data_IF_507413414886
#
_entry.id   IF_507413414886
#
_cell.length_a   1.000
_cell.length_b   1.000
_cell.length_c   1.000
_cell.angle_alpha   90.00
_cell.angle_beta   90.00
_cell.angle_gamma   90.00
#
_symmetry.space_group_name_H-M   'P 1'
#
loop_
_entity.id
_entity.type
_entity.pdbx_description
1 polymer ?
#
# COMPACT_ATOMS: atom_id res chain seq x y z
N UNK A 1 -27.39 -32.12 56.08
CA UNK A 1 -27.84 -32.33 55.02
C UNK A 1 -27.74 -31.17 54.37
N UNK A 2 -26.55 -30.40 53.94
CA UNK A 2 -27.29 -28.86 53.08
C UNK A 2 -28.15 -29.01 52.33
N UNK A 3 -28.97 -28.08 52.18
CA UNK A 3 -29.87 -27.84 51.22
C UNK A 3 -29.82 -28.04 49.69
N UNK A 4 -29.81 -28.71 48.95
CA UNK A 4 -29.58 -29.13 47.16
C UNK A 4 -29.72 -27.56 46.88
N UNK A 5 -29.23 -27.26 45.51
CA UNK A 5 -29.69 -25.67 44.93
C UNK A 5 -30.70 -25.87 44.24
N UNK A 6 -31.39 -25.10 44.51
CA UNK A 6 -32.92 -24.98 44.23
C UNK A 6 -32.74 -24.48 42.33
N UNK A 7 -32.00 -24.06 42.12
CA UNK A 7 -31.58 -24.15 40.17
C UNK A 7 -30.67 -24.58 39.71
N UNK A 8 -30.59 -25.65 38.98
CA UNK A 8 -29.18 -26.66 38.52
C UNK A 8 -28.91 -26.05 37.38
N UNK A 9 -27.52 -25.98 36.63
CA UNK A 9 -26.91 -25.60 35.68
C UNK A 9 -26.76 -27.35 35.00
N UNK A 10 -27.31 -27.41 33.97
CA UNK A 10 -26.70 -28.67 33.14
C UNK A 10 -25.92 -28.24 31.51
N UNK A 11 -25.23 -27.91 31.46
CA UNK A 11 -24.28 -27.87 30.54
C UNK A 11 -24.36 -28.68 29.51
N UNK A 12 -24.54 -28.14 28.06
CA UNK A 12 -24.44 -28.92 26.97
C UNK A 12 -23.02 -29.19 26.46
N UNK A 13 -22.95 -30.26 25.51
CA UNK A 13 -21.84 -31.22 25.44
C UNK A 13 -20.62 -29.67 24.21
N UNK A 14 -21.82 -28.80 23.71
CA UNK A 14 -21.15 -27.53 23.10
C UNK A 14 -20.74 -26.78 23.93
N UNK A 15 -21.65 -26.50 25.42
CA UNK A 15 -21.29 -25.51 26.33
C UNK A 15 -20.46 -26.20 26.69
N UNK A 16 -20.07 -26.89 27.48
CA UNK A 16 -18.84 -27.44 27.82
C UNK A 16 -17.28 -27.62 27.43
N UNK A 17 -17.38 -27.34 26.12
CA UNK A 17 -16.36 -27.71 25.21
C UNK A 17 -15.92 -26.30 25.08
N UNK A 18 -16.82 -25.34 25.13
CA UNK A 18 -16.53 -23.77 24.85
C UNK A 18 -15.84 -23.23 26.14
N UNK A 19 -16.62 -23.52 27.54
CA UNK A 19 -16.59 -23.19 28.00
C UNK A 19 -15.02 -23.71 28.79
N UNK A 20 -14.27 -25.08 28.33
CA UNK A 20 -13.17 -25.70 28.81
C UNK A 20 -12.00 -24.72 27.96
N UNK A 21 -12.61 -24.71 26.41
CA UNK A 21 -11.63 -23.97 26.18
C UNK A 21 -11.22 -22.52 26.29
N UNK A 22 -12.40 -21.91 26.80
CA UNK A 22 -11.58 -20.19 27.34
C UNK A 22 -10.84 -20.70 28.70
N UNK A 23 -11.62 -21.49 29.75
CA UNK A 23 -10.76 -22.10 30.97
C UNK A 23 -9.24 -22.26 30.66
N UNK A 24 -8.77 -22.70 29.72
CA UNK A 24 -7.56 -23.26 29.40
C UNK A 24 -6.85 -22.47 28.35
N UNK A 25 -7.39 -21.25 27.96
CA UNK A 25 -6.50 -20.88 26.60
C UNK A 25 -5.49 -19.36 27.06
N UNK A 26 -5.65 -19.28 28.31
CA UNK A 26 -5.18 -18.65 28.97
C UNK A 26 -4.90 -16.85 28.87
N UNK A 27 -5.41 -16.75 27.42
CA UNK A 27 -5.36 -15.55 26.22
C UNK A 27 -6.53 -14.74 27.17
N UNK A 28 -7.71 -15.29 27.72
CA UNK A 28 -8.90 -14.36 28.07
C UNK A 28 -8.67 -13.82 29.11
N UNK A 29 -9.53 -12.60 28.99
CA UNK A 29 -9.43 -11.89 30.19
C UNK A 29 -9.45 -12.52 31.29
N UNK A 30 -9.27 -12.46 32.79
CA UNK A 30 -9.26 -13.36 33.74
C UNK A 30 -10.73 -13.23 34.34
N UNK A 31 -11.34 -12.81 34.54
CA UNK A 31 -12.66 -12.25 34.64
C UNK A 31 -13.74 -13.52 34.20
N UNK A 32 -13.60 -13.15 32.83
CA UNK A 32 -14.39 -14.84 31.81
C UNK A 32 -13.72 -15.87 32.05
N UNK A 33 -11.98 -16.65 32.17
CA UNK A 33 -11.93 -17.24 32.60
C UNK A 33 -12.69 -17.74 34.24
N UNK A 34 -12.91 -17.17 34.75
CA UNK A 34 -13.16 -17.01 36.52
C UNK A 34 -14.53 -17.59 36.42
N UNK A 35 -15.14 -16.93 35.47
CA UNK A 35 -16.70 -16.83 35.05
C UNK A 35 -16.94 -18.65 34.57
N UNK A 36 -16.23 -18.75 33.73
CA UNK A 36 -16.08 -20.04 32.76
C UNK A 36 -15.71 -21.53 33.79
N UNK A 37 -14.71 -21.30 34.85
CA UNK A 37 -14.63 -21.83 35.72
C UNK A 37 -15.79 -22.25 36.70
N UNK A 38 -16.49 -20.97 37.00
CA UNK A 38 -17.54 -21.25 38.02
C UNK A 38 -18.35 -21.94 37.32
N UNK A 39 -18.92 -21.95 36.12
CA UNK A 39 -20.44 -22.49 35.14
C UNK A 39 -19.51 -24.21 34.75
N UNK A 40 -18.34 -24.63 34.72
CA UNK A 40 -17.67 -25.94 34.58
C UNK A 40 -18.20 -27.01 36.15
N UNK A 41 -17.41 -25.74 36.70
CA UNK A 41 -17.39 -26.29 38.43
C UNK A 41 -19.51 -26.40 38.99
N UNK A 42 -19.95 -25.78 38.57
CA UNK A 42 -21.56 -25.61 39.03
C UNK A 42 -22.00 -26.71 37.77
N UNK A 43 -21.90 -27.14 36.73
CA UNK A 43 -22.32 -28.33 36.39
C UNK A 43 -22.48 -29.64 36.57
N UNK A 44 -23.99 -30.00 36.69
CA UNK A 44 -24.97 -30.82 37.07
C UNK A 44 -25.54 -32.32 36.10
N UNK A 45 -25.34 -31.91 34.94
CA UNK A 45 -25.82 -32.44 33.66
C UNK A 45 -24.09 -34.02 33.47
N UNK A 46 -24.67 -34.33 32.58
CA UNK A 46 -24.14 -36.06 32.54
C UNK A 46 -22.93 -36.18 32.26
N UNK A 47 -22.33 -35.38 31.96
CA UNK A 47 -21.11 -34.87 31.35
C UNK A 47 -20.25 -34.28 33.17
N UNK A 48 -20.83 -34.00 34.03
CA UNK A 48 -20.15 -33.85 35.46
C UNK A 48 -19.06 -34.09 35.80
N UNK A 49 -18.04 -34.60 36.18
CA UNK A 49 -17.27 -35.19 36.78
C UNK A 49 -17.29 -35.07 38.19
N UNK A 50 -18.18 -33.81 38.89
CA UNK A 50 -17.97 -33.85 40.39
C UNK A 50 -19.37 -32.87 40.46
N UNK A 51 -19.85 -32.95 41.36
CA UNK A 51 -21.26 -32.23 41.96
C UNK A 51 -19.91 -31.54 43.41
N UNK A 52 -20.15 -29.94 42.69
CA UNK A 52 -19.64 -29.07 43.98
C UNK A 52 -20.70 -28.67 44.77
N UNK A 53 -20.38 -28.10 45.45
CA UNK A 53 -21.71 -27.47 46.05
C UNK A 53 -21.09 -26.19 46.47
N UNK A 54 -22.13 -24.90 46.53
CA UNK A 54 -21.49 -22.97 46.15
C UNK A 54 -20.23 -22.59 47.24
N UNK A 55 -20.34 -23.09 48.28
CA UNK A 55 -19.34 -22.87 49.07
C UNK A 55 -18.16 -23.73 48.56
N UNK A 56 -17.87 -24.42 48.30
CA UNK A 56 -16.74 -25.71 47.91
C UNK A 56 -16.14 -24.77 46.40
N UNK A 57 -17.14 -24.01 46.03
CA UNK A 57 -16.93 -23.78 44.11
C UNK A 57 -15.89 -22.07 44.93
N UNK A 58 -16.54 -21.57 45.83
CA UNK A 58 -16.12 -20.46 46.03
C UNK A 58 -14.95 -20.88 46.83
N UNK A 59 -14.29 -21.66 47.93
CA UNK A 59 -13.61 -21.77 48.17
C UNK A 59 -12.07 -22.10 47.93
N UNK A 60 -12.72 -23.22 46.59
CA UNK A 60 -11.59 -23.84 45.67
C UNK A 60 -11.16 -22.31 44.64
N UNK A 61 -12.02 -21.44 44.27
CA UNK A 61 -11.37 -20.34 43.48
C UNK A 61 -11.13 -19.03 44.38
N UNK A 62 -11.60 -19.08 45.57
CA UNK A 62 -10.77 -18.16 46.89
C UNK A 62 -11.89 -16.36 46.45
N UNK A 63 -13.36 -16.96 45.73
CA UNK A 63 -14.49 -15.93 46.11
C UNK A 63 -15.81 -16.33 47.21
N UNK A 64 -15.86 -15.11 46.86
CA UNK A 64 -17.23 -14.62 47.85
C UNK A 64 -18.37 -15.78 47.34
N UNK A 65 -19.09 -16.80 48.08
CA UNK A 65 -20.67 -17.21 47.80
C UNK A 65 -21.69 -16.84 46.85
N UNK A 66 -21.63 -15.68 47.28
CA UNK A 66 -22.93 -15.13 46.73
C UNK A 66 -22.55 -14.62 45.33
N UNK A 67 -20.68 -14.74 45.06
CA UNK A 67 -20.47 -13.94 43.48
C UNK A 67 -20.85 -15.71 42.44
N UNK A 68 -20.57 -16.59 43.19
CA UNK A 68 -21.07 -18.19 42.14
C UNK A 68 -22.55 -17.97 42.22
N UNK A 69 -23.51 -17.79 42.88
CA UNK A 69 -24.56 -18.14 42.84
C UNK A 69 -25.12 -16.53 41.61
N UNK A 70 -24.64 -15.44 41.99
CA UNK A 70 -25.15 -14.44 40.94
C UNK A 70 -24.57 -14.71 39.51
N UNK A 71 -23.76 -15.53 39.28
CA UNK A 71 -23.05 -15.86 37.85
C UNK A 71 -23.97 -17.26 37.54
N UNK A 72 -24.13 -17.99 38.50
CA UNK A 72 -24.85 -19.36 37.84
C UNK A 72 -26.63 -18.80 37.75
N UNK A 73 -26.86 -17.72 38.70
CA UNK A 73 -28.57 -17.26 38.35
C UNK A 73 -28.13 -16.83 37.24
N UNK A 74 -27.23 -15.28 36.86
CA UNK A 74 -27.37 -15.00 35.65
C UNK A 74 -27.39 -15.98 34.18
N UNK A 75 -26.66 -16.60 34.09
CA UNK A 75 -26.68 -17.90 32.85
C UNK A 75 -28.21 -18.75 33.05
N UNK A 76 -28.40 -18.98 33.99
CA UNK A 76 -30.02 -19.27 33.69
C UNK A 76 -31.14 -18.38 32.84
N UNK A 77 -30.95 -17.02 34.02
CA UNK A 77 -31.77 -15.98 33.46
C UNK A 77 -31.41 -15.66 31.89
N UNK A 78 -30.13 -15.51 31.80
CA UNK A 78 -29.64 -15.04 30.25
C UNK A 78 -28.63 -15.74 29.42
N UNK A 79 -28.51 -16.81 29.66
CA UNK A 79 -27.90 -17.75 28.93
C UNK A 79 -26.21 -17.57 28.94
N UNK A 80 -25.46 -18.12 27.81
CA UNK A 80 -24.04 -18.25 28.25
C UNK A 80 -23.39 -17.00 28.28
N UNK A 81 -23.49 -16.07 27.30
CA UNK A 81 -22.36 -15.00 26.93
C UNK A 81 -22.48 -13.92 27.59
N UNK A 82 -24.10 -13.65 27.97
CA UNK A 82 -23.95 -12.34 29.27
C UNK A 82 -23.35 -12.84 30.41
N UNK A 83 -23.46 -14.51 31.31
CA UNK A 83 -22.69 -14.89 32.26
C UNK A 83 -21.49 -14.62 32.13
N UNK A 84 -20.91 -14.70 30.96
CA UNK A 84 -19.62 -14.44 30.49
C UNK A 84 -19.03 -13.75 30.56
N UNK A 85 -19.88 -12.66 29.62
CA UNK A 85 -19.08 -11.28 29.14
C UNK A 85 -19.71 -10.10 30.28
N UNK A 86 -19.15 -9.09 30.54
CA UNK A 86 -19.15 -8.28 31.16
C UNK A 86 -20.22 -7.00 30.87
N UNK A 87 -21.37 -6.68 31.53
CA UNK A 87 -22.45 -6.15 30.96
C UNK A 87 -22.20 -4.66 29.88
N UNK A 88 -22.47 -4.62 29.19
CA UNK A 88 -21.79 -3.62 28.49
C UNK A 88 -22.67 -2.04 28.92
N UNK A 89 -21.72 -1.33 28.91
CA UNK A 89 -22.36 0.29 30.06
C UNK A 89 -22.94 0.81 28.46
N UNK A 90 -24.32 1.29 28.94
CA UNK A 90 -24.88 1.94 27.92
C UNK A 90 -24.37 3.36 27.81
N UNK A 91 -23.65 4.02 28.75
CA UNK A 91 -23.02 5.53 28.82
C UNK A 91 -21.82 5.21 29.51
N UNK A 92 -20.62 6.23 29.04
CA UNK A 92 -19.51 6.06 29.96
C UNK A 92 -19.76 6.40 31.23
N UNK A 93 -19.04 6.58 32.36
CA UNK A 93 -19.09 6.80 33.75
C UNK A 93 -18.80 8.68 33.51
N UNK A 94 -17.73 8.74 32.75
CA UNK A 94 -17.54 9.85 32.65
C UNK A 94 -18.17 10.44 31.32
N UNK A 95 -18.90 11.37 31.05
CA UNK A 95 -19.25 11.84 30.02
C UNK A 95 -17.68 12.38 29.09
N UNK A 96 -18.04 11.79 27.72
CA UNK A 96 -16.87 12.26 26.60
C UNK A 96 -16.52 14.08 26.71
N UNK A 97 -15.21 14.24 27.13
CA UNK A 97 -14.72 15.43 26.62
C UNK A 97 -14.98 16.53 25.29
N UNK A 98 -15.01 15.36 24.63
CA UNK A 98 -15.59 15.30 23.09
C UNK A 98 -17.04 14.72 22.59
N UNK A 99 -18.10 15.40 22.26
CA UNK A 99 -19.00 15.14 22.07
C UNK A 99 -18.95 15.10 20.06
N UNK A 100 -20.09 14.51 19.63
CA UNK A 100 -20.26 14.84 18.09
C UNK A 100 -19.98 15.54 17.24
N UNK A 101 -20.64 17.10 17.93
CA UNK A 101 -20.33 18.64 17.55
C UNK A 101 -18.70 18.82 17.87
N UNK A 102 -18.18 18.55 18.85
CA UNK A 102 -17.09 19.00 19.38
C UNK A 102 -16.25 18.47 18.53
N UNK A 103 -16.49 16.79 18.00
CA UNK A 103 -15.35 15.99 16.44
C UNK A 103 -16.00 16.47 15.49
N UNK A 104 -17.20 17.13 15.30
CA UNK A 104 -17.13 17.63 13.66
C UNK A 104 -16.53 19.15 13.62
N UNK A 105 -16.46 19.61 14.59
CA UNK A 105 -15.35 21.24 14.81
C UNK A 105 -13.84 20.89 14.44
N UNK A 106 -13.73 19.86 15.28
CA UNK A 106 -12.36 19.17 15.18
C UNK A 106 -12.02 18.46 13.59
N UNK A 107 -12.64 18.09 13.40
CA UNK A 107 -12.45 17.46 11.58
C UNK A 107 -12.24 18.62 10.96
N UNK A 108 -13.35 19.36 10.99
CA UNK A 108 -13.33 20.53 9.78
C UNK A 108 -11.91 21.44 9.98
N UNK A 109 -11.81 21.95 11.01
CA UNK A 109 -10.66 22.66 11.38
C UNK A 109 -9.62 21.56 10.50
N UNK A 110 -9.60 20.55 10.94
CA UNK A 110 -8.24 19.27 9.69
C UNK A 110 -8.34 19.78 8.96
N UNK A 111 -9.21 19.70 8.10
CA UNK A 111 -9.67 19.43 6.90
C UNK A 111 -9.84 20.86 6.18
N UNK A 112 -9.30 22.06 7.13
CA UNK A 112 -8.82 23.36 6.64
C UNK A 112 -7.25 24.20 6.59
N UNK A 113 -6.84 25.20 5.70
CA UNK A 113 -6.17 25.70 5.63
C UNK A 113 -5.19 25.66 7.33
N UNK A 114 -4.15 25.31 7.35
CA UNK A 114 -3.45 25.75 8.71
C UNK A 114 -2.97 27.27 8.60
N UNK A 115 -2.69 27.70 9.75
CA UNK A 115 -2.09 29.58 10.08
C UNK A 115 -0.55 29.38 8.72
N UNK A 116 -1.04 30.72 8.53
CA UNK A 116 -0.02 31.15 7.89
C UNK A 116 1.20 31.07 8.61
N UNK A 117 1.99 30.46 7.72
CA UNK A 117 3.15 30.11 7.70
C UNK A 117 3.66 28.36 8.52
N UNK A 118 2.43 27.50 7.77
CA UNK A 118 2.24 26.21 8.39
C UNK A 118 2.09 25.71 7.23
N UNK A 119 2.94 24.60 6.46
CA UNK A 119 2.25 23.74 5.67
C UNK A 119 1.48 22.75 6.09
N UNK A 120 1.25 22.37 7.24
CA UNK A 120 0.35 21.08 7.88
C UNK A 120 -0.25 21.77 9.46
N UNK A 121 -1.39 20.98 9.78
CA UNK A 121 -2.00 20.91 11.19
C UNK A 121 -1.45 19.84 11.75
N UNK A 122 -0.02 20.12 12.81
CA UNK A 122 -0.02 19.35 13.65
C UNK A 122 -0.40 18.85 15.08
N UNK A 123 -0.71 17.75 15.56
CA UNK A 123 -2.22 17.94 16.50
C UNK A 123 -1.54 18.57 17.83
N UNK A 124 -0.15 19.25 18.12
CA UNK A 124 -0.05 20.52 19.00
C UNK A 124 -0.66 21.92 18.59
N UNK A 125 -0.60 21.92 17.18
CA UNK A 125 -1.41 23.40 16.31
C UNK A 125 -2.73 23.42 16.43
N UNK A 126 -3.04 22.17 16.21
CA UNK A 126 -4.39 21.86 15.89
C UNK A 126 -5.33 22.18 17.58
N UNK A 127 -4.79 21.50 18.68
CA UNK A 127 -4.80 21.85 19.97
C UNK A 127 -5.14 22.27 20.51
N UNK A 128 -3.98 23.68 19.99
CA UNK A 128 -3.57 24.84 20.89
C UNK A 128 -5.05 25.87 19.69
N UNK A 129 -4.86 25.66 18.62
CA UNK A 129 -5.92 26.29 17.62
C UNK A 129 -7.36 26.57 18.33
N UNK A 130 -7.46 24.71 18.52
CA UNK A 130 -9.40 24.59 19.47
C UNK A 130 -9.05 25.24 20.56
N UNK A 131 -8.63 25.65 21.37
CA UNK A 131 -8.29 26.22 22.36
C UNK A 131 -8.72 27.74 22.11
N UNK A 132 -7.96 28.25 21.40
CA UNK A 132 -7.75 29.59 20.58
C UNK A 132 -8.72 30.25 20.45
N UNK A 133 -9.79 29.50 19.43
CA UNK A 133 -10.98 29.76 18.77
C UNK A 133 -12.10 29.26 20.00
N UNK A 134 -12.33 29.44 21.17
CA UNK A 134 -12.71 28.94 22.33
C UNK A 134 -14.12 27.82 21.83
N UNK A 135 -12.98 26.85 21.28
CA UNK A 135 -14.07 25.17 20.59
C UNK A 135 -14.16 23.76 21.63
N UNK A 136 -13.39 23.87 22.15
CA UNK A 136 -12.97 23.59 23.50
C UNK A 136 -11.66 24.00 24.06
N UNK A 137 -12.53 24.16 25.75
CA UNK A 137 -11.57 25.13 26.78
C UNK A 137 -10.21 23.96 27.05
N UNK A 138 -10.91 22.85 27.73
CA UNK A 138 -9.53 21.64 27.86
C UNK A 138 -9.60 20.52 27.18
N UNK A 139 -8.68 20.07 26.18
CA UNK A 139 -8.60 19.21 25.38
C UNK A 139 -7.10 19.12 25.54
N UNK A 140 -6.80 17.24 25.57
CA UNK A 140 -5.26 17.21 25.49
C UNK A 140 -5.17 16.56 23.98
N UNK A 141 -3.33 16.47 23.74
CA UNK A 141 -3.31 16.38 21.94
C UNK A 141 -3.93 14.57 21.70
N UNK A 142 -3.54 13.76 22.87
CA UNK A 142 -4.11 12.29 22.96
C UNK A 142 -5.51 12.42 22.24
N UNK A 143 -6.34 13.28 22.63
CA UNK A 143 -7.81 13.09 22.80
C UNK A 143 -7.69 13.32 21.51
N UNK A 144 -7.43 14.79 20.47
CA UNK A 144 -7.05 15.02 19.40
C UNK A 144 -6.86 13.74 18.48
N UNK A 145 -5.87 13.63 18.59
CA UNK A 145 -5.33 12.18 18.41
C UNK A 145 -6.28 11.13 17.41
N UNK A 146 -6.71 10.13 19.06
CA UNK A 146 -7.32 9.50 18.83
C UNK A 146 -8.73 9.78 18.93
N UNK A 147 -9.18 10.73 18.38
CA UNK A 147 -10.38 11.55 17.50
C UNK A 147 -10.30 11.41 16.31
N UNK A 148 -9.28 12.28 15.33
CA UNK A 148 -8.55 12.11 14.13
C UNK A 148 -8.45 10.64 13.90
N UNK A 149 -7.72 9.67 14.65
CA UNK A 149 -7.56 8.23 14.24
C UNK A 149 -9.09 7.34 14.14
N UNK A 150 -10.09 7.66 14.37
CA UNK A 150 -11.01 7.23 14.51
C UNK A 150 -12.11 7.48 13.67
N UNK A 151 -11.77 8.50 12.62
CA UNK A 151 -12.52 9.69 11.40
C UNK A 151 -12.10 8.51 10.18
N UNK A 152 -12.90 8.06 9.25
CA UNK A 152 -12.83 7.69 7.72
C UNK A 152 -12.00 9.05 7.33
N UNK A 153 -11.74 9.95 7.51
CA UNK A 153 -11.36 11.56 6.91
C UNK A 153 -9.93 11.51 7.39
N UNK A 154 -8.73 11.56 6.58
CA UNK A 154 -7.20 11.75 6.91
C UNK A 154 -6.37 12.40 6.14
N UNK A 155 -6.70 14.03 6.97
CA UNK A 155 -6.39 15.17 6.44
C UNK A 155 -4.57 15.41 5.70
N UNK A 156 -4.12 14.35 6.78
CA UNK A 156 -2.86 14.58 6.71
C UNK A 156 -2.10 13.55 5.48
N UNK A 157 -3.30 12.50 4.79
CA UNK A 157 -2.68 11.88 3.88
C UNK A 157 -3.02 12.59 2.49
N UNK A 158 -1.98 12.78 1.81
CA UNK A 158 -2.21 13.07 0.71
C UNK A 158 -2.64 11.97 -0.64
N UNK A 159 -3.50 11.66 -1.20
CA UNK A 159 -3.17 10.90 -2.67
C UNK A 159 -3.09 11.56 -3.59
N UNK A 160 -2.23 11.10 -4.44
CA UNK A 160 -1.81 11.82 -5.79
C UNK A 160 -2.49 11.17 -7.01
N UNK A 161 -3.39 12.03 -8.26
CA UNK A 161 -4.16 11.43 -8.72
C UNK A 161 -3.65 12.24 -10.17
N UNK A 162 -3.40 11.39 -11.31
CA UNK A 162 -3.35 12.04 -12.46
C UNK A 162 -4.60 12.76 -13.05
N UNK A 163 -4.49 13.62 -13.52
CA UNK A 163 -5.73 13.95 -14.60
C UNK A 163 -5.32 13.79 -15.81
N UNK A 164 -6.34 12.57 -16.37
CA UNK A 164 -6.23 12.34 -17.83
C UNK A 164 -6.51 13.13 -19.06
N UNK A 165 -5.94 13.40 -19.88
CA UNK A 165 -6.06 14.39 -21.04
C UNK A 165 -6.91 14.80 -20.80
N UNK A 166 -7.72 16.88 -21.14
CA UNK A 166 -8.95 16.80 -21.52
C UNK A 166 -9.46 16.25 -22.63
N UNK A 167 -9.10 15.74 -23.76
CA UNK A 167 -9.64 14.60 -24.79
C UNK A 167 -9.66 13.57 -24.16
N UNK A 168 -10.71 12.96 -23.29
CA UNK A 168 -11.07 11.81 -22.75
C UNK A 168 -11.24 10.54 -24.02
N UNK A 169 -11.66 10.99 -24.81
CA UNK A 169 -11.57 10.04 -26.00
C UNK A 169 -10.71 9.60 -26.57
N UNK A 170 -9.45 10.80 -26.86
CA UNK A 170 -8.06 10.01 -27.45
C UNK A 170 -7.22 9.19 -26.52
N UNK A 171 -7.21 9.74 -24.89
CA UNK A 171 -6.91 9.40 -23.82
C UNK A 171 -7.08 7.80 -23.77
N UNK A 172 -8.52 7.69 -23.65
CA UNK A 172 -9.39 6.29 -23.71
C UNK A 172 -8.64 5.38 -24.65
N UNK A 173 -8.54 5.95 -26.20
CA UNK A 173 -8.41 5.37 -27.46
C UNK A 173 -6.37 4.55 -27.25
N UNK A 174 -5.73 5.71 -26.67
CA UNK A 174 -4.55 5.23 -26.76
C UNK A 174 -4.26 4.71 -25.47
N UNK A 175 -4.85 4.54 -24.09
CA UNK A 175 -4.72 3.94 -22.73
C UNK A 175 -5.32 2.00 -23.72
N UNK A 176 -6.38 2.05 -24.42
CA UNK A 176 -6.71 0.27 -24.42
C UNK A 176 -5.73 -0.23 -25.33
N UNK A 177 -4.99 0.66 -26.50
CA UNK A 177 -3.79 -0.17 -27.49
C UNK A 177 -2.67 -0.08 -25.83
N UNK A 178 -2.34 0.36 -25.42
CA UNK A 178 -0.66 0.04 -24.07
C UNK A 178 -1.87 -1.56 -23.64
N UNK A 179 -3.03 -1.27 -22.86
CA UNK A 179 -3.52 -2.32 -22.22
C UNK A 179 -3.18 -3.58 -22.94
N UNK A 180 -4.39 -3.61 -24.23
CA UNK A 180 -4.29 -4.61 -24.84
C UNK A 180 -2.61 -5.16 -25.26
N UNK A 181 -1.67 -4.56 -25.33
CA UNK A 181 -0.02 -5.27 -25.48
C UNK A 181 0.61 -6.04 -24.43
N UNK A 182 -0.15 -5.76 -23.08
CA UNK A 182 0.25 -6.27 -22.15
C UNK A 182 -0.35 -7.37 -21.94
N UNK A 183 -1.94 -7.41 -22.74
CA UNK A 183 -2.67 -8.92 -22.63
C UNK A 183 -2.19 -9.60 -23.84
N UNK A 184 -1.54 -9.44 -24.75
CA UNK A 184 -0.84 -10.56 -25.97
C UNK A 184 0.33 -11.03 -25.31
N UNK A 185 -0.31 -12.39 -26.12
CA UNK A 185 0.75 -13.42 -25.53
C UNK A 185 2.24 -13.03 -26.17
N UNK A 186 2.99 -13.39 -25.41
CA UNK A 186 4.67 -13.31 -26.45
C UNK A 186 4.73 -13.63 -27.20
N UNK A 187 5.87 -13.01 -27.96
CA UNK A 187 5.93 -13.14 -29.43
C UNK A 187 7.60 -13.06 -29.58
N UNK A 188 8.12 -13.57 -29.85
CA UNK A 188 10.13 -13.89 -29.80
C UNK A 188 10.52 -13.08 -30.92
N UNK A 189 9.44 -13.20 -32.16
CA UNK A 189 9.91 -12.19 -33.48
C UNK A 189 9.56 -10.63 -33.24
N UNK A 190 8.55 -10.16 -32.39
CA UNK A 190 8.18 -8.83 -32.15
C UNK A 190 8.20 -8.86 -30.83
N UNK A 191 9.02 -8.67 -30.16
CA UNK A 191 8.96 -8.84 -28.35
C UNK A 191 8.46 -7.44 -27.97
N UNK A 192 7.41 -7.42 -27.08
CA UNK A 192 7.34 -6.16 -26.43
C UNK A 192 8.79 -5.47 -25.26
N UNK A 193 8.91 -4.38 -25.60
CA UNK A 193 10.33 -4.01 -24.95
C UNK A 193 9.55 -2.35 -24.66
N UNK A 194 9.46 -1.89 -22.77
CA UNK A 194 9.11 -0.84 -22.49
C UNK A 194 10.30 -0.06 -21.99
N UNK A 195 10.31 1.07 -22.38
CA UNK A 195 11.66 1.81 -22.39
C UNK A 195 10.84 3.03 -21.51
N UNK A 196 11.77 3.72 -20.74
CA UNK A 196 11.71 4.91 -20.06
C UNK A 196 13.25 5.65 -19.34
N UNK A 197 13.08 7.00 -18.85
CA UNK A 197 14.30 7.24 -18.69
C UNK A 197 14.15 7.97 -17.24
N UNK A 198 15.00 8.34 -16.39
CA UNK A 198 15.39 8.53 -15.31
C UNK A 198 16.65 9.62 -14.71
N UNK A 199 16.94 10.69 -14.30
CA UNK A 199 18.22 11.43 -14.27
C UNK A 199 18.49 10.83 -12.59
N UNK A 200 19.51 10.31 -12.39
CA UNK A 200 20.44 10.32 -10.89
C UNK A 200 21.88 11.62 -11.02
N UNK A 201 20.85 12.36 -9.74
CA UNK A 201 22.28 13.10 -9.37
C UNK A 201 23.79 12.07 -8.58
N UNK A 202 24.92 12.70 -8.76
CA UNK A 202 26.04 12.11 -8.27
C UNK A 202 25.97 13.14 -7.47
N UNK A 203 26.36 12.62 -6.02
CA UNK A 203 26.69 13.09 -4.78
C UNK A 203 28.17 12.01 -4.38
N UNK A 204 29.16 13.45 -4.30
CA UNK A 204 29.72 12.32 -3.44
C UNK A 204 30.38 12.99 -1.57
N UNK A 205 31.22 12.57 -1.16
CA UNK A 205 31.07 12.38 0.43
C UNK A 205 32.48 13.29 0.66
N UNK A 206 31.68 14.68 1.30
CA UNK A 206 32.64 15.76 1.47
C UNK A 206 33.51 14.86 2.93
N UNK A 207 33.00 14.36 3.69
CA UNK A 207 33.90 13.86 4.59
C UNK A 207 33.30 11.82 4.52
N UNK A 208 34.64 11.11 4.67
CA UNK A 208 34.42 9.77 4.93
C UNK A 208 33.60 8.99 5.37
N UNK A 209 32.67 8.38 5.35
CA UNK A 209 31.58 7.55 5.80
C UNK A 209 31.69 6.83 6.87
N UNK A 210 31.62 6.94 8.65
CA UNK A 210 32.10 6.24 9.49
C UNK A 210 31.38 4.75 9.31
N UNK A 211 31.60 3.51 8.90
CA UNK A 211 31.30 2.47 8.66
C UNK A 211 30.35 1.45 10.24
N UNK A 212 29.51 0.86 9.99
CA UNK A 212 28.84 0.41 10.99
C UNK A 212 29.82 -0.51 11.74
N UNK A 213 29.50 -0.44 13.36
CA UNK A 213 30.06 -1.59 14.38
C UNK A 213 28.93 -1.75 14.97
N UNK A 214 29.71 -3.41 15.89
CA UNK A 214 28.72 -3.46 16.69
C UNK A 214 28.34 -2.47 17.90
N UNK A 215 26.89 -2.17 17.75
CA UNK A 215 26.57 -1.13 18.90
C UNK A 215 26.32 0.24 18.55
N UNK A 216 27.21 0.54 17.16
CA UNK A 216 27.66 1.60 16.61
C UNK A 216 26.70 1.90 15.26
N UNK A 217 25.54 2.63 14.79
CA UNK A 217 25.12 2.85 13.20
C UNK A 217 25.90 3.59 12.50
N UNK A 218 25.77 3.43 11.56
CA UNK A 218 26.71 4.03 10.03
C UNK A 218 26.61 5.54 10.17
N UNK A 219 27.62 6.33 10.26
CA UNK A 219 27.22 7.84 10.46
C UNK A 219 28.32 8.28 8.74
N UNK A 220 27.22 8.73 8.38
CA UNK A 220 27.38 9.97 7.15
C UNK A 220 26.65 11.09 7.06
N UNK A 221 27.74 11.99 7.08
CA UNK A 221 27.97 13.29 7.27
C UNK A 221 26.94 14.05 6.21
N UNK A 222 26.15 14.94 6.89
CA UNK A 222 25.30 15.48 5.88
C UNK A 222 25.65 16.48 4.59
N UNK A 223 26.63 17.07 4.80
CA UNK A 223 27.44 17.65 3.51
C UNK A 223 27.73 16.77 2.55
N UNK A 224 27.84 16.97 1.01
CA UNK A 224 28.17 16.19 0.47
C UNK A 224 28.73 17.18 -0.97
N UNK A 225 29.45 16.58 -1.87
CA UNK A 225 29.93 17.57 -3.36
C UNK A 225 28.63 17.22 -4.41
N UNK A 226 28.56 17.89 -5.21
CA UNK A 226 28.07 17.81 -6.56
C UNK A 226 28.73 17.66 -7.57
N UNK A 227 28.65 16.21 -8.23
CA UNK A 227 29.56 15.43 -8.87
C UNK A 227 28.83 15.11 -10.85
N UNK A 228 27.53 16.36 -10.63
CA UNK A 228 26.70 16.34 -11.55
C UNK A 228 25.61 15.35 -12.01
N UNK A 229 25.06 15.12 -13.09
CA UNK A 229 24.03 14.41 -13.23
C UNK A 229 24.13 13.35 -14.42
N UNK A 230 23.50 11.88 -14.35
CA UNK A 230 23.67 10.99 -15.20
C UNK A 230 22.21 10.92 -15.95
N UNK A 231 21.93 10.50 -17.29
CA UNK A 231 20.91 10.59 -17.47
C UNK A 231 20.89 8.98 -18.00
N UNK A 232 19.81 8.07 -17.22
CA UNK A 232 19.04 6.63 -17.17
C UNK A 232 18.39 6.44 -18.43
N UNK A 233 18.88 5.26 -19.40
CA UNK A 233 17.53 5.03 -20.27
C UNK A 233 17.39 3.04 -20.01
N UNK A 234 16.25 3.21 -19.28
CA UNK A 234 15.18 1.66 -18.69
C UNK A 234 15.22 1.38 -20.11
N UNK A 235 15.31 -0.34 -20.94
CA UNK A 235 14.69 -0.96 -21.28
C UNK A 235 14.16 -2.04 -20.78
N UNK A 236 13.28 -2.47 -20.90
CA UNK A 236 12.67 -3.44 -20.34
C UNK A 236 11.42 -5.03 -21.01
N UNK A 237 11.76 -6.00 -21.18
CA UNK A 237 11.37 -7.15 -21.64
C UNK A 237 10.11 -7.59 -20.47
N UNK A 238 9.11 -7.07 -20.24
CA UNK A 238 8.13 -7.91 -19.19
C UNK A 238 8.23 -8.90 -19.16
N UNK A 239 8.30 -9.80 -20.66
CA UNK A 239 8.28 -11.40 -20.67
C UNK A 239 8.63 -11.91 -20.83
N UNK A 240 9.63 -11.66 -20.89
CA UNK A 240 11.03 -12.69 -20.44
C UNK A 240 11.65 -12.20 -19.36
N UNK A 241 11.29 -10.97 -18.79
CA UNK A 241 11.94 -10.94 -17.32
C UNK A 241 13.48 -10.25 -18.08
N UNK A 242 13.77 -9.16 -19.05
CA UNK A 242 15.28 -8.96 -19.23
C UNK A 242 15.08 -7.20 -19.21
N UNK A 243 16.29 -6.82 -18.70
CA UNK A 243 16.41 -5.24 -18.87
C UNK A 243 17.61 -4.71 -19.37
N UNK A 244 17.91 -3.77 -19.80
CA UNK A 244 19.39 -2.92 -20.11
C UNK A 244 19.28 -1.79 -19.34
N UNK A 245 19.94 -1.24 -18.75
CA UNK A 245 20.25 0.09 -18.22
C UNK A 245 21.76 0.46 -18.37
N UNK A 246 21.51 1.92 -19.33
CA UNK A 246 22.61 2.67 -19.59
C UNK A 246 22.36 3.88 -19.28
N UNK A 247 24.14 4.43 -18.55
CA UNK A 247 24.13 5.75 -18.33
C UNK A 247 24.70 6.43 -19.26
N UNK A 248 24.30 7.72 -19.38
CA UNK A 248 24.89 9.27 -20.28
C UNK A 248 24.78 10.33 -19.80
N UNK A 249 25.93 10.84 -20.59
CA UNK A 249 25.68 12.45 -20.13
C UNK A 249 24.34 13.61 -19.98
N UNK A 250 23.86 12.64 -21.19
CA UNK A 250 22.77 13.75 -21.64
C UNK A 250 21.53 12.78 -22.09
N UNK A 251 20.10 13.40 -22.25
CA UNK A 251 19.20 12.58 -22.95
C UNK A 251 18.48 13.54 -23.95
N UNK A 252 19.64 13.66 -25.63
CA UNK A 252 19.19 13.98 -26.80
C UNK A 252 17.90 13.16 -27.44
N UNK A 253 18.09 13.87 -28.39
CA UNK A 253 17.30 13.02 -29.50
C UNK A 253 18.83 11.59 -30.45
N UNK A 254 19.75 12.08 -30.32
CA UNK A 254 20.81 11.45 -30.43
C UNK A 254 21.26 10.14 -29.52
N UNK A 255 20.81 10.73 -28.19
CA UNK A 255 21.27 9.45 -27.16
C UNK A 255 20.44 8.15 -27.35
N UNK A 256 18.80 8.88 -27.34
CA UNK A 256 17.64 8.33 -27.46
C UNK A 256 18.24 7.01 -28.81
N UNK A 257 18.20 7.67 -29.92
CA UNK A 257 18.62 7.18 -31.11
C UNK A 257 19.94 5.84 -31.32
N UNK A 258 20.83 6.19 -30.71
CA UNK A 258 21.79 5.51 -30.03
C UNK A 258 21.15 3.89 -29.49
N UNK A 259 20.71 4.45 -28.16
CA UNK A 259 20.13 3.40 -27.47
C UNK A 259 19.14 2.46 -28.15
N UNK A 260 18.35 3.11 -29.20
CA UNK A 260 17.68 2.39 -30.10
C UNK A 260 18.46 1.69 -31.00
N UNK A 261 19.55 1.99 -31.63
CA UNK A 261 20.21 1.56 -32.51
C UNK A 261 20.76 0.07 -31.54
N UNK A 262 21.39 0.36 -30.59
CA UNK A 262 21.74 -0.57 -29.65
C UNK A 262 20.67 -1.95 -29.43
N UNK A 263 19.37 -1.51 -29.13
CA UNK A 263 18.64 -2.33 -29.09
C UNK A 263 18.51 -3.09 -29.83
N UNK A 264 18.17 -2.25 -31.13
CA UNK A 264 18.25 -3.33 -32.38
C UNK A 264 18.98 -4.43 -32.70
N UNK A 265 20.21 -4.01 -32.69
CA UNK A 265 21.99 -4.44 -33.29
C UNK A 265 22.17 -5.38 -32.22
N UNK A 266 22.20 -5.22 -31.26
CA UNK A 266 22.69 -5.95 -30.16
C UNK A 266 22.00 -7.35 -29.67
N UNK A 267 21.16 -6.07 -28.32
CA UNK A 267 20.09 -6.93 -27.65
C UNK A 267 19.00 -7.38 -28.06
N UNK A 268 18.51 -7.36 -29.11
CA UNK A 268 17.57 -8.17 -30.39
C UNK A 268 18.01 -8.47 -31.96
N UNK A 269 19.28 -8.55 -32.03
CA UNK A 269 19.48 -8.78 -33.58
C UNK A 269 18.56 -9.68 -34.41
N UNK A 270 18.39 -10.85 -33.76
CA UNK A 270 17.50 -11.30 -34.61
C UNK A 270 15.45 -10.80 -34.76
N UNK A 271 15.20 -10.50 -33.62
CA UNK A 271 14.01 -9.93 -33.75
C UNK A 271 14.20 -9.11 -35.35
N UNK A 272 12.86 -9.74 -36.10
CA UNK A 272 12.81 -8.61 -37.42
C UNK A 272 11.85 -7.59 -36.81
N UNK A 273 11.28 -7.27 -35.77
CA UNK A 273 10.67 -6.03 -35.50
C UNK A 273 10.23 -6.28 -34.20
N UNK A 274 10.29 -5.24 -33.13
CA UNK A 274 10.18 -4.96 -31.61
C UNK A 274 8.92 -3.72 -31.12
N UNK A 275 8.15 -4.09 -31.14
CA UNK A 275 7.42 -3.06 -29.95
C UNK A 275 7.29 -2.39 -28.90
N UNK A 276 8.15 -1.07 -29.44
CA UNK A 276 8.43 -0.31 -28.49
C UNK A 276 7.43 0.67 -27.62
N UNK A 277 7.07 0.10 -26.41
CA UNK A 277 6.64 1.29 -25.59
C UNK A 277 7.05 1.88 -25.01
N UNK A 278 6.85 3.55 -24.92
CA UNK A 278 7.77 4.64 -24.25
C UNK A 278 6.72 5.57 -24.11
N UNK A 279 6.68 6.49 -23.31
CA UNK A 279 6.17 8.02 -23.08
C UNK A 279 6.06 8.55 -24.41
N UNK A 280 5.45 9.83 -24.39
CA UNK A 280 4.92 10.70 -25.49
C UNK A 280 6.43 11.99 -25.36
N UNK A 281 7.30 11.41 -25.27
CA UNK A 281 8.07 12.74 -25.57
C UNK A 281 8.73 12.66 -26.77
N UNK A 282 9.02 13.78 -27.08
CA UNK A 282 9.78 14.17 -28.65
C UNK A 282 10.34 14.14 -29.30
N UNK A 283 11.46 13.36 -27.75
CA UNK A 283 12.88 12.40 -28.76
C UNK A 283 12.51 11.65 -29.22
N UNK A 284 11.25 10.44 -28.48
CA UNK A 284 10.56 9.43 -28.89
C UNK A 284 9.96 9.18 -29.97
N UNK A 285 10.55 9.29 -31.13
CA UNK A 285 10.16 9.82 -32.76
C UNK A 285 10.89 8.82 -33.50
N UNK A 286 10.44 8.39 -34.99
CA UNK A 286 11.45 7.91 -35.74
C UNK A 286 12.21 9.35 -36.76
N UNK A 287 11.84 10.04 -36.32
CA UNK A 287 12.33 11.25 -36.63
C UNK A 287 13.93 11.28 -36.10
N UNK A 288 14.13 10.99 -34.97
CA UNK A 288 15.05 11.21 -34.14
C UNK A 288 16.14 10.22 -34.72
N UNK A 289 15.90 9.00 -35.08
CA UNK A 289 16.90 8.04 -35.74
C UNK A 289 17.05 9.08 -37.03
N UNK A 290 16.64 9.78 -38.04
CA UNK A 290 16.45 10.62 -39.38
C UNK A 290 17.82 11.77 -39.21
N UNK A 291 17.53 12.27 -37.88
CA UNK A 291 18.65 13.11 -37.52
C UNK A 291 19.70 12.90 -37.16
N UNK A 292 19.80 11.67 -36.61
CA UNK A 292 21.20 11.10 -36.40
C UNK A 292 21.92 10.25 -36.70
N UNK A 293 21.38 9.21 -37.86
CA UNK A 293 21.79 8.59 -38.79
C UNK A 293 21.66 9.06 -40.02
N UNK A 294 22.12 8.44 -41.24
CA UNK A 294 22.13 8.48 -42.68
C UNK A 294 20.73 8.15 -43.21
N UNK A 295 20.20 8.55 -43.81
CA UNK A 295 18.95 7.92 -44.22
C UNK A 295 18.79 6.64 -44.63
N UNK A 296 19.51 5.71 -45.13
CA UNK A 296 19.42 4.36 -45.29
C UNK A 296 19.56 3.55 -44.07
N UNK A 297 20.57 4.00 -43.20
CA UNK A 297 20.59 3.53 -41.70
C UNK A 297 19.53 3.32 -40.51
N UNK A 298 19.04 5.21 -40.54
CA UNK A 298 17.75 5.39 -39.80
C UNK A 298 16.26 4.75 -40.63
N UNK A 299 16.18 4.76 -41.78
CA UNK A 299 15.14 3.91 -42.62
C UNK A 299 14.97 1.86 -42.35
N UNK A 300 16.38 1.19 -42.11
CA UNK A 300 16.50 0.06 -41.29
C UNK A 300 15.88 0.17 -40.37
N UNK A 301 16.61 1.05 -39.19
CA UNK A 301 16.17 0.81 -37.72
C UNK A 301 14.64 1.33 -38.03
N UNK A 302 14.09 1.65 -37.83
CA UNK A 302 12.66 2.38 -38.59
C UNK A 302 11.82 1.40 -38.80
N UNK A 303 11.85 0.53 -39.56
CA UNK A 303 11.38 -0.25 -40.50
C UNK A 303 11.52 -1.45 -38.98
N UNK A 304 12.21 -1.85 -38.37
CA UNK A 304 12.48 -2.86 -37.26
C UNK A 304 11.59 -2.11 -35.78
N UNK A 305 11.04 -0.94 -36.00
CA UNK A 305 10.26 -0.48 -34.74
C UNK A 305 9.02 -0.51 -34.65
N UNK A 306 7.94 -0.89 -33.99
CA UNK A 306 6.45 -0.21 -34.16
C UNK A 306 6.52 0.37 -32.77
N UNK A 307 6.43 1.66 -32.51
CA UNK A 307 6.14 2.38 -32.11
C UNK A 307 4.66 2.59 -30.96
N UNK A 308 5.06 2.08 -29.95
CA UNK A 308 3.27 2.30 -28.96
C UNK A 308 3.65 3.52 -27.50
N UNK A 309 2.49 4.48 -27.79
CA UNK A 309 3.17 5.55 -26.83
C UNK A 309 2.07 5.44 -25.72
N UNK A 310 2.11 5.55 -24.51
CA UNK A 310 1.58 5.87 -23.60
C UNK A 310 0.24 7.20 -23.87
N UNK A 311 -0.67 7.35 -23.39
CA UNK A 311 -1.37 8.20 -23.46
C UNK A 311 -1.15 10.02 -22.62
N UNK A 312 -0.76 10.52 -23.32
CA UNK A 312 -0.66 11.94 -22.38
C UNK A 312 -0.98 11.93 -21.27
N UNK A 313 -0.17 12.37 -19.74
CA UNK A 313 -0.65 12.11 -18.30
C UNK A 313 -0.76 10.23 -17.99
N UNK A 314 -0.54 9.93 -18.78
CA UNK A 314 -0.88 8.20 -18.73
C UNK A 314 0.55 7.37 -18.35
N UNK A 315 1.20 8.34 -18.40
CA UNK A 315 2.94 7.17 -17.78
C UNK A 315 2.73 6.47 -17.42
N UNK A 316 2.20 6.31 -15.89
CA UNK A 316 1.32 4.70 -15.32
C UNK A 316 1.38 3.90 -15.67
N UNK A 317 1.02 3.86 -17.25
CA UNK A 317 0.87 2.41 -17.44
C UNK A 317 2.09 1.92 -17.99
N UNK A 318 3.05 3.06 -18.67
CA UNK A 318 4.65 1.90 -18.71
C UNK A 318 5.20 1.49 -17.76
N UNK A 319 5.29 0.15 -17.87
CA UNK A 319 6.24 -0.66 -16.93
C UNK A 319 7.60 -0.81 -16.63
N UNK A 320 8.43 0.03 -17.57
CA UNK A 320 9.41 0.81 -17.11
C UNK A 320 9.18 1.64 -16.24
N UNK A 321 8.65 2.82 -16.11
CA UNK A 321 8.84 3.29 -15.17
C UNK A 321 8.32 2.29 -13.36
N UNK A 322 7.81 1.03 -13.49
CA UNK A 322 8.14 0.23 -12.23
C UNK A 322 9.56 -0.21 -12.27
N UNK A 323 10.06 -0.77 -13.35
CA UNK A 323 11.40 -1.00 -13.13
C UNK A 323 12.43 0.09 -12.41
N UNK A 324 12.41 1.10 -12.92
CA UNK A 324 13.12 2.26 -12.67
C UNK A 324 12.76 2.78 -11.29
N UNK A 325 11.27 2.22 -10.83
CA UNK A 325 11.29 2.78 -9.31
C UNK A 325 12.02 1.60 -8.57
N UNK A 326 12.17 0.40 -9.26
CA UNK A 326 13.11 -0.77 -8.14
C UNK A 326 14.52 -0.80 -8.75
N UNK A 327 14.92 0.08 -9.22
CA UNK A 327 16.32 0.20 -9.77
C UNK A 327 16.68 1.22 -8.58
N UNK A 328 15.95 2.70 -8.48
CA UNK A 328 15.48 3.14 -7.79
C UNK A 328 15.91 2.75 -5.89
N UNK A 329 15.26 1.87 -5.89
CA UNK A 329 14.95 1.86 -4.25
C UNK A 329 16.01 0.22 -3.66
N UNK A 330 16.55 -0.46 -4.38
CA UNK A 330 17.33 -1.47 -4.27
C UNK A 330 19.17 -1.13 -4.21
N UNK A 331 19.17 0.32 -5.39
CA UNK A 331 20.40 0.38 -6.04
C UNK A 331 20.71 2.14 -5.77
N UNK A 332 19.96 2.87 -6.40
CA UNK A 332 20.00 4.15 -6.57
C UNK A 332 20.07 5.09 -5.17
N UNK A 333 19.23 4.48 -4.25
CA UNK A 333 19.01 5.41 -2.99
C UNK A 333 20.14 5.52 -1.99
N UNK A 334 21.78 5.65 -2.60
CA UNK A 334 22.40 6.43 -1.93
C UNK A 334 23.60 6.85 -2.78
N UNK A 335 24.35 7.83 -2.16
CA UNK A 335 25.47 8.75 -2.89
C UNK A 335 26.59 7.61 -3.75
N UNK A 336 26.86 8.18 -5.11
CA UNK A 336 27.47 7.81 -5.95
C UNK A 336 28.14 8.68 -6.71
N UNK A 337 29.66 8.37 -6.29
CA UNK A 337 30.23 9.94 -6.53
C UNK A 337 30.54 10.12 -8.31
N UNK A 338 30.65 8.82 -9.16
CA UNK A 338 31.19 9.21 -10.34
C UNK A 338 30.45 7.96 -11.13
N UNK A 339 30.35 8.85 -12.34
CA UNK A 339 29.35 7.74 -13.65
C UNK A 339 30.33 6.14 -13.73
N UNK A 340 31.14 5.93 -13.83
CA UNK A 340 32.02 4.89 -13.36
C UNK A 340 31.56 4.06 -12.21
N UNK A 341 30.92 4.10 -11.02
CA UNK A 341 30.56 3.93 -9.63
C UNK A 341 28.87 3.41 -9.95
N UNK A 342 28.38 4.70 -10.84
CA UNK A 342 26.84 4.25 -10.80
C UNK A 342 26.91 3.25 -12.34
N UNK A 343 27.61 3.24 -13.32
CA UNK A 343 27.37 1.75 -14.40
C UNK A 343 27.77 0.49 -13.58
N UNK A 344 29.23 0.58 -12.78
CA UNK A 344 29.05 -0.53 -12.03
C UNK A 344 28.39 -1.54 -11.59
N UNK A 345 27.67 -0.44 -10.79
CA UNK A 345 26.42 -0.72 -9.70
C UNK A 345 25.15 -1.14 -10.13
N UNK A 346 24.87 -0.53 -11.40
CA UNK A 346 23.76 -0.58 -12.23
C UNK A 346 23.99 -2.12 -13.33
N UNK A 347 25.49 -2.43 -13.10
CA UNK A 347 25.73 -3.28 -14.21
C UNK A 347 25.33 -4.61 -13.51
N UNK A 348 25.86 -4.74 -12.09
CA UNK A 348 25.75 -5.70 -11.27
C UNK A 348 24.07 -5.93 -10.39
N UNK A 349 23.49 -4.91 -10.26
CA UNK A 349 22.22 -5.11 -10.18
C UNK A 349 21.38 -5.78 -11.36
N UNK A 350 21.63 -5.38 -12.53
CA UNK A 350 21.01 -5.49 -14.11
C UNK A 350 21.47 -7.17 -14.28
N UNK A 351 22.76 -7.67 -14.08
CA UNK A 351 22.91 -9.17 -14.03
C UNK A 351 22.28 -10.19 -13.29
N UNK A 352 22.11 -9.22 -12.01
CA UNK A 352 21.29 -10.03 -10.65
C UNK A 352 20.08 -10.46 -11.55
N UNK A 353 19.17 -9.46 -11.68
CA UNK A 353 18.05 -9.84 -11.66
C UNK A 353 17.16 -10.47 -13.31
N UNK A 354 18.74 -9.67 -13.94
CA UNK A 354 18.66 -11.00 -15.70
C UNK A 354 18.76 -12.21 -15.52
N UNK A 355 19.10 -12.54 -14.62
CA UNK A 355 19.62 -14.31 -14.26
C UNK A 355 18.52 -14.82 -13.12
N UNK A 356 17.98 -13.92 -12.48
CA UNK A 356 16.55 -14.29 -11.87
C UNK A 356 15.55 -14.27 -12.58
N UNK A 357 15.81 -13.75 -14.08
CA UNK A 357 14.33 -13.52 -14.57
C UNK A 357 12.96 -12.48 -14.29
N UNK A 358 13.62 -11.90 -13.57
CA UNK A 358 12.64 -11.11 -12.40
C UNK A 358 11.53 -10.53 -13.73
N UNK A 359 10.01 -10.63 -13.14
CA UNK A 359 9.19 -10.20 -14.38
C UNK A 359 8.14 -9.20 -13.45
N UNK A 360 7.43 -8.16 -14.33
CA UNK A 360 6.10 -7.52 -14.11
C UNK A 360 5.22 -8.21 -14.55
N UNK A 361 4.39 -8.99 -13.74
CA UNK A 361 2.99 -8.88 -13.88
C UNK A 361 1.91 -7.99 -14.12
N UNK A 362 1.41 -7.61 -15.38
CA UNK A 362 0.71 -6.98 -15.34
C UNK A 362 -0.93 -7.53 -15.36
N UNK A 363 -1.65 -6.97 -14.68
CA UNK A 363 -2.93 -7.25 -14.24
C UNK A 363 -4.04 -6.59 -14.70
N UNK A 364 -4.01 -5.37 -14.78
CA UNK A 364 -4.87 -4.56 -15.43
C UNK A 364 -5.34 -4.33 -16.29
N UNK A 365 -6.98 -4.93 -17.20
CA UNK A 365 -7.15 -5.38 -18.68
C UNK A 365 -7.73 -3.59 -18.74
N UNK A 366 -8.33 -4.13 -19.85
CA UNK A 366 -9.23 -3.15 -20.94
C UNK A 366 -10.80 -3.25 -20.18
N UNK A 367 -11.01 -4.32 -19.86
CA UNK A 367 -12.14 -4.84 -19.50
C UNK A 367 -12.41 -3.93 -18.13
N UNK A 368 -11.19 -3.94 -17.19
CA UNK A 368 -10.82 -3.65 -15.61
C UNK A 368 -11.24 -2.22 -15.98
N UNK A 369 -10.27 -1.17 -17.02
CA UNK A 369 -10.59 0.08 -17.02
C UNK A 369 -11.90 0.27 -17.83
N UNK A 370 -12.62 -0.10 -18.25
CA UNK A 370 -14.07 0.21 -18.45
C UNK A 370 -14.79 0.23 -17.59
N UNK A 371 -14.77 -0.75 -16.61
CA UNK A 371 -15.55 -0.94 -15.22
C UNK A 371 -14.73 0.48 -13.74
N UNK A 372 -13.57 0.09 -13.85
CA UNK A 372 -12.84 1.51 -12.92
C UNK A 372 -12.53 2.71 -13.46
N UNK A 373 -12.51 3.26 -14.73
CA UNK A 373 -12.41 4.18 -14.91
C UNK A 373 -13.13 4.72 -15.83
N UNK A 374 -14.57 4.13 -15.52
CA UNK A 374 -15.96 4.30 -16.75
C UNK A 374 -16.29 5.55 -16.80
N UNK A 375 -15.75 6.97 -15.80
CA UNK A 375 -16.25 8.39 -16.21
C UNK A 375 -14.93 9.04 -16.96
N UNK A 376 -14.01 8.24 -17.95
CA UNK A 376 -13.74 8.79 -18.73
C UNK A 376 -13.77 8.24 -19.92
N UNK A 377 -14.63 7.47 -20.46
CA UNK A 377 -15.38 6.80 -21.55
C UNK A 377 -16.53 7.55 -21.86
N UNK A 378 -16.35 7.77 -23.16
CA UNK A 378 -18.09 8.22 -23.91
C UNK A 378 -19.61 7.92 -23.12
N UNK A 379 -19.81 8.51 -22.59
CA UNK A 379 -21.54 7.88 -22.23
C UNK A 379 -22.67 8.08 -23.44
N UNK A 380 -22.89 7.56 -23.98
CA UNK A 380 -24.24 7.65 -25.14
C UNK A 380 -25.49 7.28 -24.20
N UNK A 381 -26.30 8.69 -24.48
CA UNK A 381 -27.78 8.27 -24.49
C UNK A 381 -28.34 6.68 -25.06
N UNK A 382 -28.54 5.75 -24.75
CA UNK A 382 -29.38 4.83 -25.47
C UNK A 382 -30.70 5.92 -25.59
N UNK A 383 -30.96 5.69 -27.10
CA UNK A 383 -32.33 6.00 -27.57
C UNK A 383 -33.17 5.23 -27.30
N UNK A 384 -33.45 4.88 -26.19
CA UNK A 384 -34.97 4.06 -25.78
C UNK A 384 -35.95 4.90 -25.37
N UNK A 385 -36.44 6.05 -26.23
CA UNK A 385 -37.56 6.36 -25.54
C UNK A 385 -38.27 7.23 -27.30
N UNK A 386 -38.75 6.42 -28.45
CA UNK A 386 -39.11 6.78 -29.51
C UNK A 386 -40.04 5.37 -29.95
N UNK A 387 -40.87 4.91 -29.00
CA UNK A 387 -42.19 4.09 -29.22
C UNK A 387 -43.39 4.59 -29.61
N UNK A 388 -43.46 4.62 -30.87
CA UNK A 388 -44.84 5.07 -31.41
C UNK A 388 -45.87 6.30 -31.15
#
# INVERSE_FOLDING_TARGET
MGRGRRDKIALSTEQRQRLEAISRNGHAPAKKILHAQILLMSDEGELATRTWTDNEIAQALNLHRNTVGRIRQRFLEKGEAPALERKARRKPPVDPIVDGETEAQIIALCCSQPPAGRGNWSIRLLTNELKKRRIVTQIGRETVRKTLKKNQLRPWKTERFCIPERDLPRFVAEMEVVLDEYTRPANPEMPLICMDEASKELHGHLYEPIPMQPGLDVKEDYHYTREGVQALFMFFDPNRGWRRVSCRDHRTCEDWADEIKHLLDVDYPDAPKIRLLSDNLNTHTITSLYKTFPAPEAHRLARRLEMIHTPRNGSWLNVAETELCVLSKQCLDRRLATAEELQKEIEAWQQERNNACAKVVWQFTTEDARVKLKHLYPVFETDQDFSV
#
